data_IF_914724682800
#
_entry.id   IF_914724682800
#
_cell.length_a   1.000
_cell.length_b   1.000
_cell.length_c   1.000
_cell.angle_alpha   90.00
_cell.angle_beta   90.00
_cell.angle_gamma   90.00
#
_symmetry.space_group_name_H-M   'P 1'
#
loop_
_entity.id
_entity.type
_entity.pdbx_description
1 polymer ?
#
# COMPACT_ATOMS: atom_id res chain seq x y z
N UNK A 1 -13.61 -12.20 -6.46
CA UNK A 1 -12.09 -12.47 -6.47
C UNK A 1 -11.01 -12.08 -5.49
N UNK A 2 -11.35 -12.20 -4.01
CA UNK A 2 -11.31 -11.72 -3.17
C UNK A 2 -10.42 -12.72 -2.66
N UNK A 3 -10.67 -14.31 -3.18
CA UNK A 3 -10.32 -15.47 -1.97
C UNK A 3 -8.51 -15.90 -2.48
N UNK A 4 -8.08 -15.13 -3.17
CA UNK A 4 -6.70 -15.38 -3.31
C UNK A 4 -5.92 -14.39 -2.41
N UNK A 5 -6.62 -12.99 -2.66
CA UNK A 5 -5.92 -12.16 -1.16
C UNK A 5 -5.86 -12.97 0.65
N UNK A 6 -7.51 -12.71 -0.03
CA UNK A 6 -7.56 -13.31 1.82
C UNK A 6 -6.99 -14.78 2.08
N UNK A 7 -6.66 -15.82 1.13
CA UNK A 7 -5.54 -16.38 1.12
C UNK A 7 -4.27 -16.48 1.63
N UNK A 8 -3.56 -15.24 1.06
CA UNK A 8 -2.33 -14.90 1.54
C UNK A 8 -2.49 -14.59 2.98
N UNK A 9 -3.63 -13.80 3.33
CA UNK A 9 -3.57 -12.86 4.50
C UNK A 9 -4.07 -14.75 5.63
N UNK A 10 -4.62 -15.19 4.95
CA UNK A 10 -5.08 -16.72 6.34
C UNK A 10 -3.68 -17.24 6.37
N UNK A 11 -2.57 -17.57 5.77
CA UNK A 11 -1.01 -18.20 5.69
C UNK A 11 -0.55 -17.70 7.19
N UNK A 12 -0.76 -16.46 7.66
CA UNK A 12 0.02 -15.94 8.87
C UNK A 12 1.37 -15.66 8.96
N UNK A 13 1.82 -14.22 8.79
CA UNK A 13 3.48 -13.44 9.02
C UNK A 13 2.81 -12.10 8.28
N UNK A 14 3.61 -11.22 8.29
CA UNK A 14 3.35 -9.70 7.95
C UNK A 14 3.09 -9.67 6.31
N UNK A 15 1.93 -10.05 6.77
CA UNK A 15 1.19 -10.20 5.26
C UNK A 15 1.23 -8.92 4.52
N UNK A 16 1.15 -7.94 5.04
CA UNK A 16 1.26 -6.34 4.67
C UNK A 16 2.68 -6.47 3.95
N UNK A 17 4.08 -6.71 3.93
CA UNK A 17 5.40 -6.83 4.14
C UNK A 17 5.25 -7.00 2.68
N UNK A 18 4.75 -8.64 2.24
CA UNK A 18 4.42 -9.30 1.13
C UNK A 18 3.55 -8.85 0.09
N UNK A 19 2.98 -8.20 0.68
CA UNK A 19 1.65 -7.64 -0.52
C UNK A 19 2.41 -6.11 -0.96
N UNK A 20 2.97 -5.35 -0.26
CA UNK A 20 3.84 -4.07 -1.12
C UNK A 20 4.82 -4.61 -2.16
N UNK A 21 5.56 -6.02 -1.72
CA UNK A 21 6.76 -6.60 -2.24
C UNK A 21 5.80 -7.01 -3.75
N UNK A 22 4.37 -7.76 -3.88
CA UNK A 22 3.96 -7.99 -4.78
C UNK A 22 3.12 -7.20 -5.14
N UNK A 23 3.33 -6.12 -4.86
CA UNK A 23 2.62 -4.96 -5.09
C UNK A 23 3.63 -4.23 -6.54
N UNK A 24 5.07 -3.95 -5.77
CA UNK A 24 6.05 -3.61 -6.26
C UNK A 24 6.32 -4.52 -8.35
N UNK A 25 5.87 -5.85 -7.70
CA UNK A 25 6.07 -6.78 -9.00
C UNK A 25 5.39 -6.24 -10.37
N UNK A 26 3.99 -6.08 -9.89
CA UNK A 26 3.17 -5.93 -10.91
C UNK A 26 2.46 -4.46 -11.50
N UNK A 27 3.95 -4.00 -11.51
CA UNK A 27 3.46 -2.63 -12.69
C UNK A 27 3.18 -2.72 -13.81
N UNK A 28 3.48 -3.71 -14.69
CA UNK A 28 2.61 -3.97 -15.60
C UNK A 28 0.85 -4.43 -15.41
N UNK A 29 0.82 -4.61 -14.49
CA UNK A 29 -0.46 -4.53 -13.70
C UNK A 29 -1.43 -3.94 -13.40
N UNK A 30 -0.92 -2.65 -13.25
CA UNK A 30 -1.05 -0.97 -12.33
C UNK A 30 -2.32 -1.00 -12.00
N UNK A 31 -3.35 -1.57 -12.74
CA UNK A 31 -5.07 -1.39 -11.91
C UNK A 31 -5.02 -2.65 -11.05
N UNK A 32 -4.46 -3.33 -10.85
CA UNK A 32 -4.54 -4.62 -9.82
C UNK A 32 -3.77 -4.18 -8.50
N UNK A 33 -2.66 -3.39 -8.72
CA UNK A 33 -1.89 -2.47 -7.59
C UNK A 33 -3.06 -2.03 -6.92
N UNK A 34 -3.50 -1.01 -7.83
CA UNK A 34 -4.19 -0.08 -7.33
C UNK A 34 -5.68 -0.51 -6.26
N UNK A 35 -6.08 -1.58 -7.14
CA UNK A 35 -6.78 -2.65 -6.17
C UNK A 35 -6.76 -2.71 -4.99
N UNK A 36 -5.40 -3.64 -5.02
CA UNK A 36 -5.03 -3.93 -3.64
C UNK A 36 -4.82 -2.58 -3.04
N UNK A 37 -4.30 -1.63 -3.34
CA UNK A 37 -4.07 -0.12 -2.37
C UNK A 37 -5.60 0.09 -1.88
N UNK A 38 -6.33 -0.04 -2.88
CA UNK A 38 -7.72 0.73 -2.27
C UNK A 38 -8.40 -0.72 -0.91
N UNK A 39 -8.10 -1.36 -0.87
CA UNK A 39 -8.33 -2.44 -0.10
C UNK A 39 -7.93 -2.26 1.28
N UNK A 40 -6.47 -2.05 1.49
CA UNK A 40 -5.68 -1.75 2.40
C UNK A 40 -5.79 -0.04 2.90
N UNK A 41 -6.63 1.01 1.72
CA UNK A 41 -6.73 2.16 2.53
C UNK A 41 -7.82 2.35 2.84
N UNK A 42 -8.85 1.42 2.66
CA UNK A 42 -10.30 1.37 3.76
C UNK A 42 -10.40 0.40 4.62
N UNK A 43 -9.07 -0.09 5.31
CA UNK A 43 -8.78 -1.30 6.88
C UNK A 43 -8.27 0.16 7.52
N UNK A 44 -8.41 0.53 8.37
CA UNK A 44 -7.94 1.52 9.23
C UNK A 44 -6.95 0.94 10.52
N UNK A 45 -6.89 -0.29 10.47
CA UNK A 45 -5.70 -1.36 11.51
C UNK A 45 -4.48 -1.45 10.54
N UNK A 46 -5.21 -1.80 9.28
CA UNK A 46 -3.84 -1.98 8.14
C UNK A 46 -2.68 -0.44 7.88
N UNK A 47 -3.82 0.54 7.67
CA UNK A 47 -3.02 2.01 7.20
C UNK A 47 -1.93 2.03 8.20
N UNK A 48 -2.57 2.01 9.47
CA UNK A 48 -1.40 2.27 11.41
C UNK A 48 -0.36 1.40 10.72
N UNK A 49 -0.24 0.44 9.51
CA UNK A 49 1.05 -0.33 9.60
C UNK A 49 1.76 -0.01 8.61
N UNK A 50 1.36 0.51 7.74
CA UNK A 50 2.08 0.85 6.07
C UNK A 50 2.86 1.93 6.36
N UNK A 51 3.15 3.10 7.19
CA UNK A 51 4.39 3.15 7.32
C UNK A 51 5.58 2.35 7.94
N UNK A 52 5.38 2.08 8.74
CA UNK A 52 6.59 0.48 9.19
C UNK A 52 6.62 -0.20 8.10
N UNK A 53 5.86 -0.69 7.21
CA UNK A 53 6.46 -1.62 6.24
C UNK A 53 6.87 -0.79 5.06
N UNK A 54 6.36 0.36 4.69
CA UNK A 54 6.76 0.90 3.58
C UNK A 54 8.13 1.45 3.76
N UNK A 55 8.57 1.91 5.20
CA UNK A 55 10.05 1.79 5.43
C UNK A 55 11.25 0.79 5.56
N UNK A 56 10.62 -0.15 5.37
CA UNK A 56 11.09 -1.57 5.60
C UNK A 56 11.30 -2.15 3.92
N UNK A 57 10.73 -1.47 2.76
CA UNK A 57 10.77 -1.69 1.30
C UNK A 57 12.18 -1.08 0.74
N UNK A 58 12.87 -1.61 -0.02
CA UNK A 58 14.62 -0.84 -0.59
C UNK A 58 13.55 0.32 -1.56
N UNK A 59 14.49 0.96 -1.64
CA UNK A 59 14.18 2.35 -1.88
C UNK A 59 13.39 2.53 -3.14
N UNK A 60 13.74 1.25 -4.10
CA UNK A 60 13.33 1.64 -5.52
C UNK A 60 12.05 1.13 -5.45
N UNK A 61 11.61 -0.28 -4.25
CA UNK A 61 10.25 0.05 -4.22
C UNK A 61 9.31 0.44 -3.71
N UNK A 62 9.56 1.46 -2.86
CA UNK A 62 9.15 2.68 -2.18
C UNK A 62 8.34 3.60 -3.50
N UNK A 63 8.98 4.05 -4.46
CA UNK A 63 8.93 4.80 -5.19
C UNK A 63 7.23 5.05 -5.96
N UNK A 64 7.43 3.31 -6.67
CA UNK A 64 6.36 3.27 -7.49
C UNK A 64 5.19 3.41 -6.49
N UNK A 65 4.97 2.66 -5.39
CA UNK A 65 3.79 2.84 -4.50
C UNK A 65 3.37 3.62 -3.67
N UNK A 66 4.57 4.81 -3.71
CA UNK A 66 3.94 6.28 -2.94
C UNK A 66 3.12 6.93 -4.55
N UNK A 67 4.03 6.49 -5.67
CA UNK A 67 3.20 7.42 -6.75
C UNK A 67 1.68 6.81 -6.98
N UNK A 68 1.83 5.66 -6.64
CA UNK A 68 0.07 5.02 -6.55
C UNK A 68 -0.73 5.31 -5.99
N UNK A 69 -0.08 5.81 -4.46
CA UNK A 69 -1.30 6.59 -3.26
C UNK A 69 -1.14 7.95 -3.40
N UNK A 70 -0.54 8.78 -4.19
CA UNK A 70 -0.25 10.00 -4.30
C UNK A 70 -1.68 10.32 -5.54
N UNK A 71 -1.46 9.36 -6.63
CA UNK A 71 -2.78 9.07 -7.63
C UNK A 71 -4.26 8.67 -6.94
N UNK A 72 -4.12 7.93 -6.02
CA UNK A 72 -5.31 7.29 -5.31
C UNK A 72 -6.10 8.72 -4.55
N UNK A 73 -5.28 9.59 -4.08
CA UNK A 73 -5.13 10.61 -3.38
C UNK A 73 -6.11 12.01 -4.04
N UNK A 74 -5.32 11.81 -5.46
CA UNK A 74 -5.99 12.95 -6.18
C UNK A 74 -7.29 12.40 -6.80
N UNK A 75 -7.21 11.13 -7.49
CA UNK A 75 -8.52 10.50 -7.74
C UNK A 75 -9.88 10.71 -6.81
N UNK A 76 -9.51 10.18 -5.80
CA UNK A 76 -10.34 9.57 -4.51
C UNK A 76 -10.31 10.67 -3.46
N UNK A 77 -10.27 11.94 -3.94
CA UNK A 77 -9.86 12.99 -2.65
C UNK A 77 -10.55 12.77 -1.13
N UNK A 78 -12.13 12.91 -1.36
CA UNK A 78 -12.58 13.19 -0.13
C UNK A 78 -12.62 11.77 0.49
N UNK A 79 -12.55 10.65 0.50
CA UNK A 79 -12.20 9.06 0.77
C UNK A 79 -10.90 9.36 1.15
N UNK A 80 -9.81 9.11 0.48
CA UNK A 80 -8.24 9.15 0.82
C UNK A 80 -7.10 9.71 1.07
N UNK A 81 -7.46 11.29 0.94
CA UNK A 81 -6.45 12.19 1.56
C UNK A 81 -6.32 12.25 2.89
N UNK A 82 -6.71 11.91 3.74
CA UNK A 82 -6.00 12.02 5.47
C UNK A 82 -5.40 10.69 5.56
N UNK A 83 -5.72 9.54 4.59
CA UNK A 83 -5.41 8.43 5.27
C UNK A 83 -3.75 8.20 3.77
N UNK A 84 -3.94 8.73 3.12
CA UNK A 84 -2.65 9.06 1.94
C UNK A 84 -1.46 9.72 2.81
N UNK A 85 -2.23 11.17 3.29
CA UNK A 85 -1.26 11.61 4.36
C UNK A 85 -0.70 11.85 5.65
N UNK A 86 -1.85 10.56 6.02
CA UNK A 86 -0.76 10.02 7.04
C UNK A 86 0.13 9.23 7.06
N UNK A 87 -0.39 8.37 6.31
CA UNK A 87 1.16 7.00 5.42
C UNK A 87 1.81 7.67 5.24
N UNK A 88 2.05 9.01 4.62
CA UNK A 88 3.35 9.74 3.79
C UNK A 88 3.89 10.12 4.79
N UNK A 89 3.40 11.27 5.67
CA UNK A 89 3.53 11.96 6.60
C UNK A 89 4.14 11.17 8.36
N UNK A 90 3.93 10.21 7.90
CA UNK A 90 4.53 9.29 8.80
C UNK A 90 6.00 8.04 8.58
N UNK A 91 5.89 8.10 7.21
CA UNK A 91 7.73 7.61 6.99
C UNK A 91 8.74 8.11 7.64
N UNK A 92 9.32 7.10 7.84
CA UNK A 92 10.41 8.23 7.97
C UNK A 92 11.40 8.30 6.72
N UNK A 93 11.82 9.61 5.90
CA UNK A 93 12.46 10.42 5.30
C UNK A 93 13.71 10.23 5.61
N UNK A 94 14.65 8.64 5.12
CA UNK A 94 16.14 8.76 5.07
C UNK A 94 16.15 9.47 3.70
N UNK A 95 17.40 10.58 4.44
CA UNK A 95 17.80 11.51 3.82
C UNK A 95 18.90 11.11 3.17
#
# INVERSE_FOLDING_TARGET
>A
MFGLVHAIESIGGDNLYWTFVGIEHMKEARNWSKIILYRILNDEEEIKKVPSVMDALPQKNRKYIIDLLEEIKDEDYDMFSRSVDFILGQMKMNK
#
